data_IF_765680902757
#
_entry.id   IF_765680902757
#
_cell.length_a   1.000
_cell.length_b   1.000
_cell.length_c   1.000
_cell.angle_alpha   90.00
_cell.angle_beta   90.00
_cell.angle_gamma   90.00
#
_symmetry.space_group_name_H-M   'P 1'
#
loop_
_entity.id
_entity.type
_entity.pdbx_description
1 polymer ?
#
# COMPACT_ATOMS: atom_id res chain seq x y z
N UNK A 1 10.88 -0.97 19.22
CA UNK A 1 9.65 -1.20 18.47
C UNK A 1 9.34 -2.67 18.92
N UNK A 2 7.70 -2.64 19.08
CA UNK A 2 7.70 -3.85 19.40
C UNK A 2 7.65 -5.28 18.37
N UNK A 3 7.42 -5.81 19.06
CA UNK A 3 8.01 -7.37 18.39
C UNK A 3 6.48 -7.97 16.99
N UNK A 4 5.32 -7.55 17.96
CA UNK A 4 4.59 -7.08 16.69
C UNK A 4 4.20 -6.60 15.49
N UNK A 5 5.50 -5.29 15.68
CA UNK A 5 5.22 -4.23 14.44
C UNK A 5 6.48 -4.83 13.79
N UNK A 6 7.79 -5.66 14.45
CA UNK A 6 8.71 -5.61 13.23
C UNK A 6 8.53 -7.33 12.68
N UNK A 7 7.29 -8.02 13.40
CA UNK A 7 6.56 -9.01 12.50
C UNK A 7 6.03 -8.04 11.31
N UNK A 8 4.78 -7.57 11.38
CA UNK A 8 4.05 -6.74 10.68
C UNK A 8 4.61 -6.18 9.38
N UNK A 9 5.79 -5.40 9.60
CA UNK A 9 7.05 -4.97 9.00
C UNK A 9 7.35 -5.68 7.73
N UNK A 10 8.31 -6.72 8.24
CA UNK A 10 8.88 -7.91 7.65
C UNK A 10 7.35 -9.07 6.71
N UNK A 11 6.38 -8.87 7.03
CA UNK A 11 5.58 -9.84 6.36
C UNK A 11 5.11 -9.31 5.19
N UNK A 12 4.63 -7.53 5.04
CA UNK A 12 5.17 -7.04 4.10
C UNK A 12 5.84 -5.84 3.63
N UNK A 13 6.71 -6.25 1.77
CA UNK A 13 7.83 -5.81 1.79
C UNK A 13 7.59 -4.51 1.52
N UNK A 14 6.14 -4.09 1.25
CA UNK A 14 6.45 -2.55 0.72
C UNK A 14 6.10 -1.54 2.30
N UNK A 15 6.02 -2.43 3.51
CA UNK A 15 6.07 -1.66 4.57
C UNK A 15 7.75 -1.70 5.11
N UNK A 16 7.81 -2.96 4.77
CA UNK A 16 9.87 -2.54 5.13
C UNK A 16 10.55 -1.88 4.31
N UNK A 17 10.26 -1.80 2.71
CA UNK A 17 10.75 -0.75 2.32
C UNK A 17 9.91 0.76 2.34
N UNK A 18 8.98 1.13 3.15
CA UNK A 18 8.36 2.40 3.34
C UNK A 18 9.10 2.87 4.21
N UNK A 19 9.02 2.08 5.30
CA UNK A 19 9.93 2.26 6.31
C UNK A 19 11.24 2.81 6.54
N UNK A 20 11.92 2.28 5.73
CA UNK A 20 14.04 3.37 5.08
C UNK A 20 13.48 4.08 4.21
N UNK A 21 12.14 4.24 3.41
CA UNK A 21 12.08 5.65 2.41
C UNK A 21 11.78 6.74 3.44
N UNK A 22 10.86 6.49 4.23
CA UNK A 22 10.32 7.70 5.64
C UNK A 22 10.62 7.19 6.81
N UNK A 23 11.91 7.20 7.20
CA UNK A 23 12.65 7.07 8.42
C UNK A 23 11.80 7.73 9.34
N UNK A 24 11.26 8.67 9.66
CA UNK A 24 10.37 9.30 10.62
C UNK A 24 9.86 8.62 11.09
N UNK A 25 9.00 7.25 10.50
CA UNK A 25 8.42 6.02 11.23
C UNK A 25 9.14 5.55 12.01
N UNK A 26 10.67 5.13 12.29
CA UNK A 26 11.03 4.91 13.22
C UNK A 26 10.99 5.23 14.85
N UNK A 27 10.29 6.55 14.70
CA UNK A 27 10.33 7.25 15.78
C UNK A 27 8.70 7.14 16.77
N UNK A 28 7.82 6.82 15.61
CA UNK A 28 6.24 7.02 15.78
C UNK A 28 5.85 5.49 15.97
N UNK A 29 6.49 4.68 15.35
CA UNK A 29 6.43 2.97 15.72
C UNK A 29 7.12 2.77 16.65
N UNK A 30 8.54 3.30 16.79
CA UNK A 30 9.15 2.82 18.77
C UNK A 30 8.10 3.73 19.56
N UNK A 31 7.10 4.58 19.60
CA UNK A 31 6.65 5.33 20.56
C UNK A 31 5.47 4.87 21.11
N UNK A 32 4.90 4.30 19.85
CA UNK A 32 3.09 3.73 20.02
C UNK A 32 3.25 3.26 19.08
N UNK A 33 2.60 1.62 19.24
CA UNK A 33 1.96 0.38 18.21
C UNK A 33 0.60 0.88 17.45
N UNK A 34 0.37 1.93 18.24
CA UNK A 34 -1.35 2.47 17.54
C UNK A 34 -1.01 3.15 16.08
N UNK A 35 0.23 3.58 15.77
CA UNK A 35 0.48 4.50 14.63
C UNK A 35 0.99 3.94 13.15
N UNK A 36 0.62 2.03 13.69
CA UNK A 36 1.08 1.34 12.50
C UNK A 36 -0.37 1.34 11.33
N UNK A 37 -1.47 1.91 11.95
CA UNK A 37 -2.71 2.00 10.76
C UNK A 37 -2.23 3.45 10.16
N UNK A 38 -2.13 4.62 10.65
CA UNK A 38 -1.53 5.41 10.46
C UNK A 38 -0.46 5.16 8.90
N UNK A 39 0.48 4.48 9.73
CA UNK A 39 1.73 4.59 8.77
C UNK A 39 1.41 3.53 7.09
N UNK A 40 0.24 2.88 7.36
CA UNK A 40 0.05 1.80 6.37
C UNK A 40 -0.96 2.04 5.52
N UNK A 41 -1.95 3.57 6.09
CA UNK A 41 -2.47 4.29 5.22
C UNK A 41 -1.57 5.03 4.01
N UNK A 42 -0.71 5.54 5.08
CA UNK A 42 0.22 6.55 4.18
C UNK A 42 1.01 5.87 2.88
N UNK A 43 1.06 4.64 3.56
CA UNK A 43 1.87 3.95 2.69
C UNK A 43 1.42 3.55 1.05
N UNK A 44 -0.07 3.06 1.49
CA UNK A 44 -1.45 2.88 0.65
C UNK A 44 -1.15 4.17 -0.21
N UNK A 45 -1.53 5.28 0.32
CA UNK A 45 -2.08 6.44 -0.54
C UNK A 45 -0.16 6.76 -1.53
N UNK A 46 0.96 6.78 -1.11
CA UNK A 46 1.99 6.99 -1.50
C UNK A 46 1.65 5.82 -2.69
N UNK A 47 1.99 4.87 -2.33
CA UNK A 47 2.13 3.56 -3.76
C UNK A 47 0.86 3.09 -4.22
N UNK A 48 -0.31 4.33 -4.30
CA UNK A 48 -1.31 3.91 -5.13
C UNK A 48 -1.79 2.48 -4.77
N UNK A 49 -1.72 1.46 -3.51
CA UNK A 49 -2.55 0.33 -3.28
C UNK A 49 -3.95 0.95 -2.54
N UNK A 50 -4.90 2.25 -2.34
CA UNK A 50 -5.91 2.17 -1.87
C UNK A 50 -6.97 1.37 -2.45
N UNK A 51 -7.71 1.09 -1.75
CA UNK A 51 -9.45 0.36 -2.10
C UNK A 51 -9.54 1.20 -3.42
N UNK A 52 -9.76 2.45 -3.44
CA UNK A 52 -10.08 3.33 -4.67
C UNK A 52 -9.09 2.97 -5.87
N UNK A 53 -7.92 3.31 -5.51
CA UNK A 53 -6.66 2.69 -6.66
C UNK A 53 -6.62 1.11 -7.28
N UNK A 54 -7.32 0.43 -6.94
CA UNK A 54 -7.49 -1.06 -6.90
C UNK A 54 -8.47 -1.07 -7.97
N UNK A 55 -9.70 -0.51 -7.35
CA UNK A 55 -11.15 -0.12 -8.17
C UNK A 55 -10.65 0.31 -9.78
N UNK A 56 -10.14 1.57 -9.72
CA UNK A 56 -10.27 2.56 -10.53
C UNK A 56 -9.29 1.36 -11.81
N UNK A 57 -8.15 0.59 -11.15
CA UNK A 57 -7.14 -0.01 -11.96
C UNK A 57 -7.91 -1.03 -13.12
N UNK A 58 -9.20 -1.55 -11.91
CA UNK A 58 -10.16 -3.11 -12.49
C UNK A 58 -10.96 -2.50 -13.63
N UNK A 59 -11.60 -1.06 -13.25
CA UNK A 59 -12.15 -0.54 -14.44
C UNK A 59 -11.78 -0.22 -15.56
N UNK A 60 -10.16 0.47 -15.64
CA UNK A 60 -9.60 0.57 -16.70
C UNK A 60 -9.13 -0.43 -17.63
N UNK A 61 -9.02 -1.72 -16.57
CA UNK A 61 -8.81 -2.75 -17.22
C UNK A 61 -9.62 -3.28 -18.00
N UNK A 62 -10.83 -3.56 -17.32
CA UNK A 62 -12.57 -3.43 -18.28
C UNK A 62 -12.49 -3.25 -19.45
N UNK A 63 -12.68 -1.63 -19.35
CA UNK A 63 -12.29 -0.80 -20.62
C UNK A 63 -11.25 -1.42 -21.67
N UNK A 64 -10.23 -1.23 -21.99
CA UNK A 64 -9.36 -1.99 -22.33
C UNK A 64 -9.81 -3.61 -23.07
N UNK A 65 -10.13 -3.96 -22.32
CA UNK A 65 -10.46 -5.17 -22.90
C UNK A 65 -11.69 -5.19 -23.65
N UNK A 66 -12.67 -4.77 -23.39
CA UNK A 66 -13.60 -4.46 -23.97
C UNK A 66 -13.81 -3.41 -25.63
N UNK A 67 -12.59 -2.46 -25.45
CA UNK A 67 -11.94 -1.99 -26.40
C UNK A 67 -11.16 -2.48 -27.31
N UNK A 68 -10.51 -3.70 -27.11
CA UNK A 68 -9.79 -4.89 -27.67
C UNK A 68 -10.90 -5.54 -28.33
N UNK A 69 -11.99 -6.35 -27.84
CA UNK A 69 -12.96 -7.02 -28.23
C UNK A 69 -13.51 -6.09 -29.48
N UNK A 70 -14.16 -4.80 -29.44
CA UNK A 70 -15.03 -4.20 -30.60
C UNK A 70 -14.12 -3.52 -31.27
N UNK A 71 -12.49 -3.70 -31.84
CA UNK A 71 -12.07 -3.52 -32.68
C UNK A 71 -11.82 -5.00 -33.31
N UNK A 72 -11.84 -6.40 -33.13
CA UNK A 72 -11.83 -7.42 -33.64
C UNK A 72 -13.29 -8.18 -34.05
N UNK A 73 -14.32 -7.04 -33.36
CA UNK A 73 -15.80 -7.58 -34.22
C UNK A 73 -16.39 -6.74 -35.33
#
# INVERSE_FOLDING_TARGET
MNVEIQYRLRSNPNDIKYLREKSYWYKFLNRNKNYFKQFEEEMKKEYKLTPEDKINKMANSINMLSKFIDILQ
#
